data_IF_775822798719
#
_entry.id   IF_775822798719
#
_cell.length_a   1.000
_cell.length_b   1.000
_cell.length_c   1.000
_cell.angle_alpha   90.00
_cell.angle_beta   90.00
_cell.angle_gamma   90.00
#
_symmetry.space_group_name_H-M   'P 1'
#
loop_
_entity.id
_entity.type
_entity.pdbx_description
1 polymer ?
#
# COMPACT_ATOMS: atom_id res chain seq x y z
N UNK A 1 -14.41 -8.66 9.29
CA UNK A 1 -13.29 -8.45 8.97
C UNK A 1 -14.18 -7.35 8.02
N UNK A 2 -13.76 -5.68 7.94
CA UNK A 2 -14.68 -4.81 6.86
C UNK A 2 -13.45 -4.48 5.98
N UNK A 3 -12.72 -5.40 4.70
CA UNK A 3 -11.47 -4.77 4.46
C UNK A 3 -11.63 -3.11 3.60
N UNK A 4 -10.61 -2.45 3.98
CA UNK A 4 -10.17 -1.51 3.53
C UNK A 4 -10.28 -1.24 1.80
N UNK A 5 -10.95 -0.57 0.79
CA UNK A 5 -10.30 0.06 -0.40
C UNK A 5 -9.62 1.21 -0.73
N UNK A 6 -8.80 1.18 -1.16
CA UNK A 6 -8.30 2.44 -1.39
C UNK A 6 -8.17 2.22 -2.74
N UNK A 7 -8.67 3.25 -3.71
CA UNK A 7 -8.63 3.35 -5.31
C UNK A 7 -9.06 4.86 -5.69
N UNK A 8 -9.40 5.05 -7.00
CA UNK A 8 -9.36 6.07 -7.45
C UNK A 8 -10.41 7.22 -6.95
N UNK A 9 -11.12 6.91 -5.37
CA UNK A 9 -11.87 7.83 -4.84
C UNK A 9 -10.74 8.51 -4.35
N UNK A 10 -9.76 8.24 -3.34
CA UNK A 10 -8.84 8.39 -2.33
C UNK A 10 -7.21 8.04 -3.03
N UNK A 11 -6.71 8.63 -4.12
CA UNK A 11 -5.79 8.55 -4.35
C UNK A 11 -4.83 9.14 -3.67
N UNK A 12 -4.81 10.46 -2.99
CA UNK A 12 -3.38 10.65 -1.80
C UNK A 12 -3.50 9.33 -0.64
N UNK A 13 -4.21 8.89 -0.46
CA UNK A 13 -4.33 7.84 0.97
C UNK A 13 -3.58 6.55 0.27
N UNK A 14 -3.95 6.37 -1.04
CA UNK A 14 -3.51 5.13 -1.88
C UNK A 14 -2.31 5.21 -2.29
N UNK A 15 -1.89 6.69 -2.54
CA UNK A 15 -0.07 6.79 -3.09
C UNK A 15 0.35 6.59 -1.88
N UNK A 16 0.46 7.45 -0.58
CA UNK A 16 1.26 7.29 0.74
C UNK A 16 1.19 5.77 1.40
N UNK A 17 -0.08 4.85 1.01
CA UNK A 17 0.16 3.77 1.39
C UNK A 17 0.93 2.65 0.41
N UNK A 18 0.84 3.38 -0.22
CA UNK A 18 2.15 2.99 -1.70
C UNK A 18 3.15 2.95 -1.27
N UNK A 19 3.78 3.96 -1.35
CA UNK A 19 5.05 4.71 -0.84
C UNK A 19 5.54 3.95 0.81
N UNK A 20 4.69 4.15 1.61
CA UNK A 20 5.11 3.54 2.78
C UNK A 20 5.49 2.25 2.93
N UNK A 21 4.64 1.24 2.37
CA UNK A 21 4.36 -0.55 1.84
C UNK A 21 5.75 -0.79 1.39
N UNK A 22 6.09 -0.01 0.22
CA UNK A 22 7.72 -0.31 -0.74
C UNK A 22 8.62 0.13 0.00
N UNK A 23 8.74 0.95 0.91
CA UNK A 23 9.99 1.45 1.38
C UNK A 23 10.18 0.61 2.18
N UNK A 24 9.03 0.20 3.55
CA UNK A 24 9.21 -1.02 4.43
C UNK A 24 9.42 -2.46 3.75
N UNK A 25 9.44 -2.98 2.61
CA UNK A 25 9.35 -3.96 2.10
C UNK A 25 10.83 -4.09 1.38
N UNK A 26 11.74 -3.05 1.02
CA UNK A 26 12.55 -2.28 0.66
C UNK A 26 14.02 -2.71 1.88
N UNK A 27 13.49 -2.07 3.19
CA UNK A 27 14.17 -2.57 4.34
C UNK A 27 14.15 -3.39 5.00
N UNK A 28 12.91 -4.26 5.04
CA UNK A 28 13.37 -5.60 5.10
C UNK A 28 13.94 -6.50 4.37
N UNK A 29 13.83 -6.48 2.91
CA UNK A 29 15.04 -7.42 1.98
C UNK A 29 15.64 -6.00 0.90
N UNK A 30 16.70 -5.80 0.92
CA UNK A 30 17.55 -4.81 0.68
C UNK A 30 17.94 -5.33 -0.86
N UNK A 31 18.30 -6.47 -0.44
CA UNK A 31 18.48 -6.95 -1.85
C UNK A 31 17.36 -7.24 -2.91
N UNK A 32 16.42 -6.75 -2.60
CA UNK A 32 15.20 -6.92 -3.69
C UNK A 32 14.26 -5.15 -3.71
N UNK A 33 15.39 -4.38 -3.44
CA UNK A 33 15.46 -3.05 -3.39
C UNK A 33 15.05 -2.39 -4.93
N UNK A 34 16.07 -2.77 -5.34
CA UNK A 34 16.06 -2.53 -7.05
C UNK A 34 14.37 -3.48 -8.11
N UNK A 35 14.39 -4.07 -7.72
CA UNK A 35 12.51 -4.48 -7.99
C UNK A 35 11.31 -3.96 -7.33
N UNK A 36 11.94 -3.42 -6.20
CA UNK A 36 10.63 -3.69 -5.53
C UNK A 36 10.39 -1.90 -5.93
N UNK A 37 10.96 -0.83 -6.10
CA UNK A 37 11.12 0.43 -7.04
C UNK A 37 10.93 0.98 -8.15
N UNK A 38 11.45 -0.62 -8.92
CA UNK A 38 10.69 -0.75 -10.21
C UNK A 38 9.21 -1.12 -10.33
N UNK A 39 8.83 -1.93 -9.38
CA UNK A 39 7.42 -1.71 -9.31
C UNK A 39 6.55 -0.92 -8.80
N UNK A 40 7.25 -0.36 -7.93
CA UNK A 40 6.61 1.10 -7.35
C UNK A 40 6.55 2.04 -8.48
N UNK A 41 7.49 2.26 -9.59
CA UNK A 41 7.47 2.54 -10.60
C UNK A 41 5.74 2.49 -11.07
N UNK A 42 5.80 1.45 -12.16
CA UNK A 42 4.29 0.87 -12.50
C UNK A 42 3.38 1.24 -11.72
N UNK A 43 3.25 1.05 -10.67
CA UNK A 43 2.02 0.94 -10.08
C UNK A 43 1.59 2.52 -9.51
N UNK A 44 2.64 3.42 -9.68
CA UNK A 44 2.35 5.13 -9.52
C UNK A 44 1.65 5.65 -11.08
N UNK A 45 2.22 4.76 -12.12
CA UNK A 45 1.17 4.86 -13.32
C UNK A 45 -0.30 4.64 -13.54
N UNK A 46 0.19 3.61 -12.67
CA UNK A 46 -1.76 3.13 -12.77
C UNK A 46 -2.58 3.80 -11.81
N UNK A 47 -1.65 4.37 -10.24
CA UNK A 47 -2.60 5.58 -9.57
C UNK A 47 -2.86 6.65 -10.76
N UNK A 48 -1.93 7.50 -10.85
CA UNK A 48 -2.14 8.57 -11.94
C UNK A 48 -3.14 7.89 -12.89
N UNK A 49 -3.59 6.76 -13.80
CA UNK A 49 -3.79 6.27 -14.80
C UNK A 49 -5.47 6.16 -14.08
N UNK A 50 -5.69 6.11 -12.59
CA UNK A 50 -7.24 5.88 -11.77
C UNK A 50 -7.58 4.29 -12.20
N UNK A 51 -5.94 3.49 -12.35
CA UNK A 51 -6.41 1.70 -12.78
C UNK A 51 -6.16 1.29 -11.44
N UNK A 52 -5.09 1.69 -10.27
CA UNK A 52 -4.65 0.83 -9.35
C UNK A 52 -6.11 0.93 -8.37
N UNK A 53 -6.26 -0.14 -7.61
CA UNK A 53 -7.40 -0.33 -6.59
C UNK A 53 -6.36 -1.74 -5.38
N UNK A 54 -6.57 -0.97 -4.49
CA UNK A 54 -5.98 -1.95 -3.27
C UNK A 54 -6.92 -2.29 -2.12
N UNK A 55 -6.80 -3.81 -1.36
CA UNK A 55 -7.86 -4.32 -0.97
C UNK A 55 -7.04 -4.62 0.82
N UNK A 56 -7.41 -3.61 1.28
CA UNK A 56 -6.79 -3.93 2.45
C UNK A 56 -7.30 -5.26 3.47
N UNK A 57 -6.95 -6.10 4.00
CA UNK A 57 -7.48 -6.95 4.97
C UNK A 57 -6.69 -6.78 6.45
N UNK A 58 -7.93 -6.23 7.34
CA UNK A 58 -7.08 -6.50 8.82
C UNK A 58 -8.66 -7.22 9.15
N UNK A 59 -7.76 -7.73 10.98
CA UNK A 59 -8.38 -7.82 11.55
C UNK A 59 -8.77 -6.67 12.75
N UNK A 60 -9.69 -6.70 13.11
CA UNK A 60 -10.56 -5.28 14.36
C UNK A 60 -9.79 -6.50 15.53
N UNK A 61 -8.59 -5.69 17.01
CA UNK A 61 -8.93 -5.95 18.03
C UNK A 61 -9.04 -5.02 18.54
N UNK A 62 -10.14 -5.93 19.46
CA UNK A 62 -10.64 -5.10 21.32
C UNK A 62 -9.52 -5.06 22.26
N UNK A 63 -9.08 -4.22 22.49
CA UNK A 63 -8.02 -4.39 23.97
C UNK A 63 -8.94 -3.43 25.23
N UNK A 64 -9.04 -3.92 26.11
CA UNK A 64 -9.77 -3.53 27.42
C UNK A 64 -8.64 -3.59 28.82
N UNK A 65 -8.70 -1.98 29.32
CA UNK A 65 -7.42 -1.93 30.08
C UNK A 65 -8.03 -2.78 31.41
N UNK A 66 -6.85 -3.40 32.07
CA UNK A 66 -7.43 -4.24 33.65
C UNK A 66 -7.39 -3.54 34.36
#
# INVERSE_FOLDING_TARGET
ATPWRLDAGRPALLERWLEERVEAAAEQEPGQAATLLAWHERRRDQLRAGLLAVRVHHEDLLVLPR
#
